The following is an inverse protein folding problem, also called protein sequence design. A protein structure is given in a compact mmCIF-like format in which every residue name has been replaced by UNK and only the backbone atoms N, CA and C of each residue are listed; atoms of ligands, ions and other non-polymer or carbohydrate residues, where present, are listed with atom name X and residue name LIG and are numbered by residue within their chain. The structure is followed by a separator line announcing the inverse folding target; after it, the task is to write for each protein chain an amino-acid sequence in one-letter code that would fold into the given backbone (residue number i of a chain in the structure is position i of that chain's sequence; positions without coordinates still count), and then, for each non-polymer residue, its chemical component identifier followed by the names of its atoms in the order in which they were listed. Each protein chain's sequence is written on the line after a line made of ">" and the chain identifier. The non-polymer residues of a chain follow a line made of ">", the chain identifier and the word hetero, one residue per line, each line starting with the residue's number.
data_IF_348756058306
#
_entry.id   IF_348756058306
#
_cell.length_a   1.000
_cell.length_b   1.000
_cell.length_c   1.000
_cell.angle_alpha   90.00
_cell.angle_beta   90.00
_cell.angle_gamma   90.00
#
_symmetry.space_group_name_H-M   'P 1'
#
loop_
_entity.id
_entity.type
_entity.pdbx_description
1 polymer ?
#
# COMPACT_ATOMS: atom_id res chain seq x y z
N UNK A 1 21.84 33.79 -30.61
CA UNK A 1 20.27 34.08 -29.43
C UNK A 1 19.25 33.72 -30.76
N UNK A 2 18.64 32.78 -29.88
CA UNK A 2 17.46 32.37 -30.11
C UNK A 2 16.78 32.08 -28.71
N UNK A 3 15.19 32.69 -28.42
CA UNK A 3 14.45 33.59 -27.51
C UNK A 3 13.67 31.98 -26.99
N UNK A 4 13.91 32.23 -25.67
CA UNK A 4 13.26 31.73 -24.84
C UNK A 4 11.91 30.62 -25.67
N UNK A 5 11.88 28.60 -25.06
CA UNK A 5 10.11 29.01 -23.80
C UNK A 5 8.93 28.29 -24.37
N UNK A 6 8.18 27.68 -23.55
CA UNK A 6 7.43 26.88 -23.45
C UNK A 6 6.88 25.37 -24.48
N UNK A 7 7.32 24.50 -24.00
CA UNK A 7 6.15 23.32 -24.30
C UNK A 7 4.92 23.53 -23.12
N UNK A 8 3.87 23.49 -23.20
CA UNK A 8 2.53 23.28 -21.82
C UNK A 8 2.42 22.13 -21.50
N UNK A 9 2.58 22.55 -20.13
CA UNK A 9 2.36 21.75 -18.78
C UNK A 9 1.18 20.14 -19.00
N UNK A 10 1.87 19.27 -18.77
CA UNK A 10 0.68 17.78 -18.46
C UNK A 10 0.07 18.04 -16.97
N UNK A 11 -1.30 18.77 -17.44
CA UNK A 11 -2.28 18.77 -16.01
C UNK A 11 -2.38 17.19 -15.39
N UNK A 12 -1.90 17.29 -14.00
CA UNK A 12 -2.30 16.00 -13.38
C UNK A 12 -3.73 15.58 -13.65
N UNK A 13 -4.49 14.63 -13.27
CA UNK A 13 -5.89 13.94 -13.52
C UNK A 13 -6.20 12.80 -11.98
N UNK A 14 -5.60 13.61 -11.39
CA UNK A 14 -5.91 13.25 -10.06
C UNK A 14 -6.83 14.34 -9.26
N UNK A 15 -8.37 14.12 -9.36
CA UNK A 15 -9.01 14.82 -9.38
C UNK A 15 -10.08 13.94 -8.06
N UNK A 16 -9.92 14.71 -6.99
CA UNK A 16 -10.58 13.78 -5.85
C UNK A 16 -11.94 15.12 -5.56
N UNK A 17 -13.06 14.62 -5.55
CA UNK A 17 -14.16 15.29 -5.26
C UNK A 17 -13.98 15.01 -3.81
N UNK A 18 -14.55 16.37 -3.50
CA UNK A 18 -14.45 16.78 -1.74
C UNK A 18 -15.52 16.27 -0.82
N UNK A 19 -15.51 16.35 0.20
CA UNK A 19 -16.07 16.03 1.41
C UNK A 19 -16.72 17.71 1.58
N UNK A 20 -18.31 17.83 1.94
CA UNK A 20 -18.32 18.82 2.78
C UNK A 20 -18.71 18.78 3.52
N UNK A 21 -17.88 19.69 4.50
CA UNK A 21 -18.50 20.30 6.05
C UNK A 21 -19.55 21.60 5.77
N UNK A 22 -20.42 21.34 6.69
CA UNK A 22 -21.23 22.61 7.88
C UNK A 22 -22.56 22.55 8.74
N UNK A 23 -22.00 22.31 9.64
CA UNK A 23 -23.48 22.17 10.71
C UNK A 23 -24.38 23.17 10.40
N UNK A 24 -25.85 22.64 10.94
CA UNK A 24 -26.81 23.47 10.71
C UNK A 24 -27.51 22.72 12.24
N UNK A 25 -28.26 23.32 13.29
CA UNK A 25 -28.50 22.78 14.46
C UNK A 25 -30.64 23.78 13.97
N UNK A 26 -31.61 22.88 14.12
CA UNK A 26 -32.59 23.26 15.14
C UNK A 26 -33.28 21.80 14.94
N UNK A 27 -33.28 21.16 16.60
CA UNK A 27 -34.65 21.55 17.65
C UNK A 27 -35.75 20.64 16.93
N UNK A 28 -36.08 19.55 17.80
CA UNK A 28 -37.26 18.68 17.84
C UNK A 28 -36.97 18.56 19.54
N UNK A 29 -37.84 18.99 20.64
CA UNK A 29 -37.83 18.37 21.37
C UNK A 29 -39.19 17.30 21.54
N UNK A 30 -39.02 16.37 21.88
CA UNK A 30 -39.78 15.59 22.69
C UNK A 30 -40.25 15.12 23.78
N UNK A 31 -40.64 15.57 24.99
CA UNK A 31 -40.45 15.32 26.46
C UNK A 31 -40.69 13.61 26.99
N UNK A 32 -39.81 13.32 28.08
CA UNK A 32 -39.40 11.88 28.30
C UNK A 32 -41.46 11.41 28.60
N UNK A 33 -41.37 10.00 28.97
CA UNK A 33 -41.50 9.21 29.65
C UNK A 33 -41.73 7.68 29.32
N UNK A 34 -41.67 6.90 29.82
CA UNK A 34 -40.84 5.92 31.38
C UNK A 34 -41.38 4.48 31.13
N UNK A 35 -40.87 3.84 31.86
CA UNK A 35 -40.65 2.14 32.25
C UNK A 35 -40.03 1.38 31.71
N UNK A 36 -38.80 0.84 31.73
CA UNK A 36 -38.91 -0.64 32.01
C UNK A 36 -39.20 -2.10 31.65
N UNK A 37 -39.06 -2.96 31.03
CA UNK A 37 -37.61 -4.01 31.17
C UNK A 37 -37.78 -5.02 30.62
N UNK A 38 -36.27 -5.95 29.65
CA UNK A 38 -36.85 -6.93 28.71
C UNK A 38 -37.45 -7.77 29.62
N UNK A 39 -37.91 -9.03 29.30
CA UNK A 39 -37.58 -10.39 28.84
C UNK A 39 -37.95 -11.59 27.99
N UNK A 40 -37.20 -11.68 27.08
CA UNK A 40 -37.50 -13.12 26.52
C UNK A 40 -37.66 -14.22 27.17
N UNK A 41 -38.25 -15.45 26.64
CA UNK A 41 -38.02 -15.74 25.36
C UNK A 41 -39.58 -17.01 24.64
N UNK A 42 -39.44 -16.82 23.61
CA UNK A 42 -39.43 -18.72 23.17
C UNK A 42 -39.39 -19.00 21.46
N UNK A 43 -38.59 -19.63 21.03
CA UNK A 43 -39.03 -20.61 19.83
C UNK A 43 -39.58 -20.72 18.66
N UNK A 44 -38.89 -19.82 17.93
CA UNK A 44 -38.38 -19.91 16.57
C UNK A 44 -37.50 -20.21 16.10
N UNK A 45 -36.60 -20.81 15.24
CA UNK A 45 -35.29 -21.45 14.88
C UNK A 45 -34.76 -20.48 13.89
N UNK A 46 -34.30 -19.39 13.93
CA UNK A 46 -33.51 -18.45 13.17
C UNK A 46 -32.21 -18.42 13.53
N UNK A 47 -31.32 -19.73 13.26
CA UNK A 47 -30.07 -19.23 13.06
C UNK A 47 -29.98 -19.25 11.72
N UNK A 48 -29.94 -18.02 11.46
CA UNK A 48 -29.53 -17.54 10.59
C UNK A 48 -28.32 -18.24 9.90
N UNK A 49 -28.04 -18.71 9.21
CA UNK A 49 -26.55 -19.61 9.11
C UNK A 49 -25.39 -18.30 9.21
N UNK A 50 -24.88 -18.41 10.15
CA UNK A 50 -23.47 -18.11 9.88
C UNK A 50 -23.13 -19.61 8.25
N UNK A 51 -23.48 -19.01 7.56
CA UNK A 51 -22.43 -19.61 6.07
C UNK A 51 -21.70 -19.54 5.93
N UNK A 52 -20.52 -20.53 6.45
CA UNK A 52 -19.12 -20.26 6.52
C UNK A 52 -18.99 -20.09 4.58
N UNK A 53 -19.01 -18.63 4.35
CA UNK A 53 -18.70 -18.81 2.78
C UNK A 53 -18.09 -19.67 2.54
N UNK A 54 -18.43 -19.71 1.17
CA UNK A 54 -17.00 -21.06 0.73
C UNK A 54 -15.54 -20.48 0.68
N UNK A 55 -15.26 -22.03 1.60
CA UNK A 55 -13.17 -21.75 1.87
C UNK A 55 -12.69 -21.63 0.26
N UNK A 56 -12.87 -20.20 -0.12
CA UNK A 56 -12.60 -20.50 -1.38
C UNK A 56 -11.46 -21.17 -1.37
N UNK A 57 -10.94 -21.78 -2.90
CA UNK A 57 -9.90 -22.70 -3.12
C UNK A 57 -8.99 -21.34 -3.22
N UNK A 58 -7.54 -21.53 -3.08
CA UNK A 58 -6.83 -20.75 -2.75
C UNK A 58 -6.10 -20.02 -4.37
N UNK A 59 -5.96 -18.70 -4.47
CA UNK A 59 -6.02 -18.54 -5.93
C UNK A 59 -4.61 -18.56 -6.39
N UNK A 60 -4.28 -18.90 -7.88
CA UNK A 60 -2.80 -19.30 -8.43
C UNK A 60 -2.77 -18.26 -7.55
N UNK A 61 -2.73 -17.17 -7.89
CA UNK A 61 -1.77 -15.96 -6.95
C UNK A 61 -0.99 -16.64 -5.25
N UNK A 62 -2.08 -16.73 -4.65
CA UNK A 62 -1.74 -17.24 -3.48
C UNK A 62 -0.90 -18.58 -3.11
N UNK A 63 -1.45 -19.47 -4.11
CA UNK A 63 -0.45 -20.94 -4.27
C UNK A 63 1.11 -20.52 -4.39
N UNK A 64 1.35 -19.52 -5.70
CA UNK A 64 2.13 -19.09 -6.51
C UNK A 64 3.21 -18.59 -4.84
N UNK A 65 2.75 -17.95 -3.87
CA UNK A 65 2.88 -17.16 -2.73
C UNK A 65 3.49 -18.06 -2.01
N UNK A 66 2.50 -18.64 -1.76
CA UNK A 66 2.64 -19.84 -0.34
C UNK A 66 4.06 -20.54 -0.48
N UNK A 67 3.89 -21.09 -2.24
CA UNK A 67 5.22 -21.49 -2.60
C UNK A 67 6.56 -20.98 -2.48
N UNK A 68 6.49 -20.08 -3.25
CA UNK A 68 8.11 -18.97 -2.73
C UNK A 68 7.91 -18.58 -1.21
N UNK A 69 7.36 -18.55 -0.23
CA UNK A 69 7.88 -18.57 1.13
C UNK A 69 8.30 -20.20 1.59
N UNK A 70 7.54 -20.79 1.61
CA UNK A 70 7.61 -22.12 1.77
C UNK A 70 9.13 -23.02 1.42
N UNK A 71 9.57 -22.76 0.10
CA UNK A 71 10.81 -23.26 -0.29
C UNK A 71 11.73 -22.07 0.06
N UNK A 72 11.61 -20.65 0.66
CA UNK A 72 12.54 -19.61 1.03
C UNK A 72 13.04 -19.02 -0.24
N UNK A 73 12.17 -19.08 -1.02
CA UNK A 73 13.00 -18.60 -2.70
C UNK A 73 12.55 -16.83 -2.80
N UNK A 74 11.87 -16.50 -1.54
CA UNK A 74 11.46 -15.31 -1.42
C UNK A 74 12.50 -14.76 -0.76
N UNK A 75 13.11 -15.25 0.05
CA UNK A 75 13.94 -14.36 0.78
C UNK A 75 15.20 -14.17 -0.15
N UNK A 76 15.48 -15.45 -0.68
CA UNK A 76 16.38 -15.43 -1.98
C UNK A 76 16.42 -14.13 -2.86
N UNK A 77 14.91 -14.26 -3.23
CA UNK A 77 15.23 -12.91 -4.00
C UNK A 77 14.80 -11.44 -3.36
N UNK A 78 14.88 -11.39 -2.32
CA UNK A 78 14.88 -10.36 -1.47
C UNK A 78 16.28 -9.63 -1.10
N UNK A 79 16.93 -10.59 -0.99
CA UNK A 79 18.94 -10.68 -0.56
C UNK A 79 19.04 -10.40 -1.84
N UNK A 80 18.69 -10.87 -3.29
CA UNK A 80 19.24 -10.56 -4.45
C UNK A 80 18.89 -9.18 -4.89
N UNK A 81 17.75 -8.35 -4.50
CA UNK A 81 17.09 -7.53 -4.83
C UNK A 81 18.21 -6.08 -3.71
N UNK A 82 18.35 -6.65 -2.69
CA UNK A 82 18.93 -5.74 -1.96
C UNK A 82 20.37 -5.56 -1.79
N UNK A 83 20.69 -6.74 -2.16
CA UNK A 83 22.32 -6.67 -3.02
C UNK A 83 22.36 -5.65 -4.37
N UNK A 84 21.65 -6.07 -5.47
CA UNK A 84 21.83 -5.19 -6.64
C UNK A 84 21.25 -3.81 -6.38
N UNK A 85 20.52 -3.26 -5.14
CA UNK A 85 20.11 -2.08 -4.68
C UNK A 85 21.11 -1.46 -4.27
N UNK A 86 22.06 -2.03 -3.40
CA UNK A 86 23.23 -2.05 -2.68
C UNK A 86 24.46 -1.17 -3.87
N UNK A 87 24.80 -2.13 -4.36
CA UNK A 87 25.72 -2.24 -5.97
C UNK A 87 25.78 -1.20 -7.27
N UNK A 88 23.92 -0.90 -7.33
CA UNK A 88 23.90 0.45 -8.00
C UNK A 88 24.29 1.69 -7.41
N UNK A 89 24.07 1.68 -6.00
CA UNK A 89 24.10 2.87 -5.52
C UNK A 89 22.92 3.41 -5.20
N UNK A 90 22.07 2.78 -5.11
CA UNK A 90 20.10 3.28 -5.44
C UNK A 90 19.92 3.33 -4.05
N UNK A 91 20.77 2.37 -2.63
CA UNK A 91 20.78 2.76 -1.68
C UNK A 91 21.54 4.03 -0.97
N UNK A 92 22.34 4.36 -1.22
CA UNK A 92 23.05 5.79 -0.84
C UNK A 92 22.11 6.77 -1.40
N UNK A 93 21.73 6.63 -3.11
CA UNK A 93 21.18 7.94 -3.08
C UNK A 93 19.75 8.17 -2.64
N UNK A 94 18.60 6.87 -1.90
CA UNK A 94 17.72 7.25 -1.00
C UNK A 94 18.09 7.90 0.17
N UNK A 95 19.56 7.58 0.82
CA UNK A 95 20.40 8.25 2.17
C UNK A 95 20.58 9.36 2.09
N UNK A 96 20.76 9.67 0.41
CA UNK A 96 21.19 11.27 0.44
C UNK A 96 19.95 12.25 -0.03
N UNK A 97 18.88 11.46 -0.86
CA UNK A 97 17.54 11.99 -0.40
C UNK A 97 16.77 12.41 0.63
N UNK A 98 16.90 11.72 1.60
CA UNK A 98 16.33 12.01 3.03
C UNK A 98 17.38 12.41 4.04
N UNK A 99 18.79 12.73 4.03
CA UNK A 99 19.55 14.27 3.91
C UNK A 99 19.32 15.22 3.79
N UNK A 100 19.62 15.56 2.05
CA UNK A 100 19.13 16.13 1.93
C UNK A 100 17.41 17.26 2.14
N UNK A 101 16.19 16.25 2.53
CA UNK A 101 15.01 16.66 2.77
C UNK A 101 15.16 17.21 4.24
N UNK A 102 15.59 16.48 5.06
CA UNK A 102 16.02 16.82 6.50
C UNK A 102 16.96 18.13 6.93
N UNK A 103 17.82 17.94 5.66
CA UNK A 103 18.72 19.58 5.93
C UNK A 103 17.52 20.62 5.14
N UNK A 104 16.61 20.54 4.26
CA UNK A 104 15.98 21.67 3.73
C UNK A 104 14.67 22.16 4.57
N UNK A 105 14.04 20.95 5.50
CA UNK A 105 12.99 20.79 6.32
C UNK A 105 13.41 21.70 8.31
N UNK A 106 14.62 20.82 7.89
CA UNK A 106 15.19 21.30 9.51
C UNK A 106 14.77 20.20 10.18
N UNK A 107 15.94 19.27 11.24
CA UNK A 107 15.89 18.17 12.01
C UNK A 107 14.47 18.36 12.76
N UNK A 108 14.28 19.36 13.32
CA UNK A 108 13.10 18.76 14.83
C UNK A 108 11.81 19.29 13.70
N UNK A 109 11.72 19.03 12.19
CA UNK A 109 10.37 19.76 11.75
C UNK A 109 10.42 18.22 10.66
N UNK A 110 10.99 17.26 11.26
CA UNK A 110 10.86 15.88 9.91
C UNK A 110 10.52 14.51 10.87
N UNK A 111 9.02 14.16 10.58
CA UNK A 111 8.93 13.12 11.14
C UNK A 111 9.69 11.99 9.86
N UNK A 112 9.05 10.66 10.08
CA UNK A 112 9.16 9.37 9.35
C UNK A 112 8.41 9.09 8.43
N UNK A 113 7.20 9.40 8.54
CA UNK A 113 6.04 9.47 7.91
C UNK A 113 6.51 10.62 6.42
N UNK A 114 6.56 11.69 7.01
CA UNK A 114 7.29 12.76 5.94
C UNK A 114 8.41 12.27 5.18
N UNK A 115 9.29 11.23 5.73
CA UNK A 115 10.51 10.86 4.50
C UNK A 115 9.71 9.56 3.74
N UNK A 116 8.88 9.08 4.21
CA UNK A 116 8.28 7.63 3.32
C UNK A 116 7.78 8.33 2.47
N UNK A 117 6.58 9.66 2.72
CA UNK A 117 5.89 10.10 1.82
C UNK A 117 6.36 10.62 0.50
N UNK A 118 7.79 11.53 0.92
CA UNK A 118 8.64 11.95 0.31
C UNK A 118 9.68 11.30 -0.64
N UNK A 119 10.16 9.95 -0.35
CA UNK A 119 11.32 9.28 -0.47
C UNK A 119 11.14 8.34 -1.22
N UNK A 120 9.50 7.33 -0.81
CA UNK A 120 8.75 5.76 -1.41
C UNK A 120 8.91 6.66 -2.91
N UNK A 121 8.23 7.39 -3.64
CA UNK A 121 7.85 7.28 -4.52
C UNK A 121 8.74 7.51 -5.77
N UNK A 122 10.45 8.49 -5.38
CA UNK A 122 11.37 8.26 -5.85
C UNK A 122 12.14 6.77 -5.93
N UNK A 123 12.21 6.57 -4.92
CA UNK A 123 12.68 5.07 -4.46
C UNK A 123 12.35 4.01 -5.48
N UNK A 124 10.89 4.14 -5.63
CA UNK A 124 10.47 3.10 -6.71
C UNK A 124 10.17 3.09 -7.96
N UNK A 125 10.32 4.66 -8.34
CA UNK A 125 10.77 5.22 -9.45
C UNK A 125 12.28 5.05 -10.44
N UNK A 126 12.83 5.50 -9.39
CA UNK A 126 14.62 5.35 -10.02
C UNK A 126 15.00 3.28 -9.62
N UNK A 127 14.53 2.82 -9.44
CA UNK A 127 15.13 1.41 -10.00
C UNK A 127 14.86 0.67 -11.05
N UNK A 128 16.76 0.36 -11.39
CA UNK A 128 16.69 0.05 -13.04
C UNK A 128 15.89 -0.97 -12.83
N UNK A 129 15.07 -1.00 -14.51
CA UNK A 129 14.84 -1.98 -15.33
C UNK A 129 15.42 -3.74 -15.48
N UNK A 130 16.98 -3.12 -15.71
CA UNK A 130 17.78 -4.42 -15.50
C UNK A 130 17.58 -5.64 -13.98
N UNK A 131 17.43 -4.70 -13.00
CA UNK A 131 17.64 -5.50 -11.71
C UNK A 131 15.84 -6.16 -11.74
N UNK A 132 15.12 -6.05 -12.18
CA UNK A 132 13.18 -6.04 -12.35
C UNK A 132 13.91 -6.91 -13.25
N UNK A 133 14.50 -7.14 -14.23
CA UNK A 133 14.41 -8.24 -15.69
C UNK A 133 15.20 -9.53 -15.01
N UNK A 134 15.96 -9.53 -14.32
CA UNK A 134 16.88 -10.21 -13.22
C UNK A 134 16.00 -11.28 -11.97
N UNK A 135 15.06 -10.42 -11.32
CA UNK A 135 14.09 -10.64 -10.60
C UNK A 135 13.40 -11.60 -11.38
N UNK A 136 12.52 -10.89 -12.13
CA UNK A 136 11.30 -11.53 -13.18
C UNK A 136 11.88 -13.26 -13.72
N UNK A 137 12.78 -13.09 -13.98
CA UNK A 137 13.37 -14.31 -14.29
C UNK A 137 13.69 -15.55 -13.55
N UNK A 138 14.76 -14.74 -12.39
CA UNK A 138 14.50 -15.48 -11.34
C UNK A 138 13.01 -16.47 -10.56
N UNK A 139 12.06 -15.83 -11.00
CA UNK A 139 10.29 -16.24 -10.56
C UNK A 139 10.33 -16.82 -11.58
N UNK A 140 10.33 -16.50 -12.81
CA UNK A 140 9.74 -17.84 -14.01
C UNK A 140 10.59 -19.12 -13.69
N UNK A 141 12.12 -18.99 -13.89
CA UNK A 141 13.06 -20.00 -13.61
C UNK A 141 12.41 -20.87 -12.58
N UNK A 142 12.07 -20.39 -11.18
CA UNK A 142 11.38 -20.93 -10.28
C UNK A 142 10.17 -22.13 -10.26
N UNK A 143 9.31 -20.71 -11.14
CA UNK A 143 8.28 -21.50 -11.52
C UNK A 143 7.86 -22.93 -12.41
N UNK A 144 8.89 -22.62 -13.11
CA UNK A 144 9.31 -24.06 -14.35
C UNK A 144 9.70 -25.03 -13.52
N UNK A 145 10.52 -24.75 -12.53
CA UNK A 145 11.19 -25.66 -11.65
C UNK A 145 10.39 -26.41 -10.70
N UNK A 146 8.98 -25.73 -10.28
CA UNK A 146 8.31 -26.23 -9.34
C UNK A 146 7.01 -26.63 -10.12
N UNK A 147 6.42 -26.34 -11.50
CA UNK A 147 6.26 -27.55 -12.14
C UNK A 147 4.62 -26.60 -12.03
N UNK A 148 4.74 -25.24 -11.58
CA UNK A 148 3.51 -23.92 -11.64
C UNK A 148 2.82 -23.40 -12.31
#
# INVERSE_FOLDING_TARGET
>A
MIRNSLLPETHSIYKYPGLPSSSRRLERQQARASITRPPTPDGEDDAAAVTPGPEGEPTLQEIINIKLVETGEKEKLKELLRERLIECGWRDEMKALCRAYTRKKGRNNVTVDDLVHVITPKGRASVPDTIKAELLQRIRTFLVAAAL
#
